data_IF_583298248838
#
_entry.id   IF_583298248838
#
_cell.length_a   1.000
_cell.length_b   1.000
_cell.length_c   1.000
_cell.angle_alpha   90.00
_cell.angle_beta   90.00
_cell.angle_gamma   90.00
#
_symmetry.space_group_name_H-M   'P 1'
#
loop_
_entity.id
_entity.type
_entity.pdbx_description
1 polymer ?
#
# COMPACT_ATOMS: atom_id res chain seq x y z
N UNK A 1 -8.70 2.81 12.71
CA UNK A 1 -7.79 1.49 12.54
C UNK A 1 -6.66 1.71 12.56
N UNK A 2 -5.99 2.23 11.15
CA UNK A 2 -4.76 2.62 10.81
C UNK A 2 -3.58 3.77 11.80
N UNK A 3 -4.96 4.84 11.90
CA UNK A 3 -4.60 6.23 12.40
C UNK A 3 -4.52 5.77 14.33
N UNK A 4 -5.13 5.11 14.30
CA UNK A 4 -5.03 4.66 16.21
C UNK A 4 -3.72 3.68 16.31
N UNK A 5 -3.56 2.92 15.19
CA UNK A 5 -2.58 1.89 15.17
C UNK A 5 -1.23 3.17 15.61
N UNK A 6 -0.82 3.61 14.41
CA UNK A 6 0.10 4.63 14.42
C UNK A 6 0.37 5.38 15.65
N UNK A 7 -0.75 5.64 15.97
CA UNK A 7 -0.48 6.75 17.12
C UNK A 7 -0.42 6.08 18.42
N UNK A 8 -1.07 4.62 18.81
CA UNK A 8 -0.77 4.01 19.99
C UNK A 8 1.14 3.93 20.13
N UNK A 9 1.29 3.62 18.83
CA UNK A 9 2.79 2.86 18.56
C UNK A 9 3.87 3.90 18.39
N UNK A 10 3.51 5.56 18.48
CA UNK A 10 4.11 6.64 18.11
C UNK A 10 4.60 6.84 16.56
N UNK A 11 3.88 6.16 15.69
CA UNK A 11 4.60 6.07 14.49
C UNK A 11 4.23 7.21 13.57
N UNK A 12 5.23 8.34 13.17
CA UNK A 12 5.11 9.14 12.42
C UNK A 12 5.02 8.58 10.93
N UNK A 13 3.90 9.30 10.17
CA UNK A 13 3.87 8.34 8.39
C UNK A 13 3.33 9.76 8.11
N UNK A 14 3.64 9.58 6.38
CA UNK A 14 2.46 10.54 5.76
C UNK A 14 1.83 9.45 4.93
N UNK A 15 0.60 10.12 4.43
CA UNK A 15 -0.31 9.34 3.54
C UNK A 15 -0.32 10.21 2.01
N UNK A 16 0.24 8.94 0.88
CA UNK A 16 -0.08 8.98 -0.27
C UNK A 16 -0.31 8.00 -1.00
N UNK A 17 -0.94 8.78 -2.38
CA UNK A 17 -1.15 7.48 -3.29
C UNK A 17 -0.58 7.52 -4.53
N UNK A 18 -0.68 6.17 -4.86
CA UNK A 18 -0.06 5.67 -6.18
C UNK A 18 -0.73 4.62 -7.23
N UNK A 19 -1.01 4.86 -8.07
CA UNK A 19 -1.50 4.21 -9.66
C UNK A 19 -1.06 2.81 -9.59
N UNK A 20 -1.08 1.92 -9.28
CA UNK A 20 -1.07 0.66 -9.77
C UNK A 20 -1.66 -0.18 -11.03
N UNK A 21 -0.86 -0.27 -12.12
CA UNK A 21 -1.50 -0.93 -13.12
C UNK A 21 -0.85 -1.67 -13.70
N UNK A 22 -1.63 -2.70 -14.10
CA UNK A 22 -1.47 -4.44 -14.32
C UNK A 22 -1.52 -4.19 -15.82
N UNK A 23 -0.78 -5.57 -16.11
CA UNK A 23 -0.56 -5.85 -18.07
C UNK A 23 -1.45 -5.66 -18.69
N UNK A 24 -2.48 -6.50 -18.01
CA UNK A 24 -4.16 -6.34 -18.81
C UNK A 24 -5.12 -4.91 -18.67
N UNK A 25 -3.96 -3.65 -18.58
CA UNK A 25 -4.89 -2.20 -18.18
C UNK A 25 -5.70 -1.90 -17.35
N UNK A 26 -6.15 -3.22 -16.00
CA UNK A 26 -6.77 -2.81 -14.50
C UNK A 26 -6.01 -2.25 -14.31
N UNK A 27 -6.46 -1.44 -13.48
CA UNK A 27 -5.32 -0.03 -12.34
C UNK A 27 -6.12 -0.20 -11.18
N UNK A 28 -5.68 0.29 -9.71
CA UNK A 28 -6.11 0.49 -8.79
C UNK A 28 -5.08 1.70 -8.24
N UNK A 29 -6.12 2.58 -7.49
CA UNK A 29 -5.37 3.33 -6.36
C UNK A 29 -5.12 3.17 -5.17
N UNK A 30 -3.59 2.74 -5.07
CA UNK A 30 -3.35 2.48 -3.54
C UNK A 30 -3.09 3.41 -2.57
N UNK A 31 -3.49 3.48 -1.52
CA UNK A 31 -2.83 4.34 -0.20
C UNK A 31 -1.74 3.70 0.07
N UNK A 32 -0.57 4.48 0.38
CA UNK A 32 0.70 4.23 0.96
C UNK A 32 0.84 4.95 2.24
N UNK A 33 1.25 4.21 3.02
CA UNK A 33 1.77 4.62 4.33
C UNK A 33 3.36 4.52 4.42
N UNK A 34 3.91 6.27 4.17
CA UNK A 34 5.14 6.42 4.75
C UNK A 34 6.05 6.83 5.82
N UNK A 35 6.71 6.10 5.97
CA UNK A 35 7.40 6.17 7.41
C UNK A 35 9.37 6.66 6.78
N UNK A 36 9.72 7.23 7.83
CA UNK A 36 10.93 7.77 8.12
C UNK A 36 11.70 6.48 8.17
N UNK A 37 11.39 5.35 8.49
CA UNK A 37 12.61 4.83 8.83
C UNK A 37 11.95 3.12 8.45
N UNK A 38 12.94 2.07 8.15
CA UNK A 38 12.52 1.03 7.63
C UNK A 38 11.94 -0.19 8.95
N UNK A 39 12.25 0.14 10.44
CA UNK A 39 11.72 -0.69 11.06
C UNK A 39 10.32 -0.02 11.45
N UNK A 40 10.12 1.14 11.23
CA UNK A 40 8.49 1.58 11.60
C UNK A 40 7.46 0.73 10.32
N UNK A 41 8.18 0.89 9.42
CA UNK A 41 7.36 0.29 7.62
C UNK A 41 7.67 -0.97 7.85
N UNK A 42 8.58 -1.97 8.30
CA UNK A 42 7.99 -2.75 8.95
C UNK A 42 6.96 -3.25 9.65
N UNK A 43 7.23 -2.76 11.21
CA UNK A 43 6.08 -2.97 11.91
C UNK A 43 4.87 -2.95 11.46
N UNK A 44 4.44 -1.84 10.54
CA UNK A 44 2.99 -2.01 9.54
C UNK A 44 2.67 -2.49 9.06
N UNK A 45 3.84 -3.86 8.16
CA UNK A 45 3.31 -4.68 7.33
C UNK A 45 3.48 -5.48 7.84
N UNK A 46 4.09 -6.19 9.15
CA UNK A 46 3.59 -7.04 10.15
C UNK A 46 2.39 -6.94 10.68
N UNK A 47 1.60 -6.28 10.85
CA UNK A 47 0.35 -5.70 11.22
C UNK A 47 -0.53 -5.84 10.22
N UNK A 48 -0.52 -5.31 9.14
CA UNK A 48 -1.90 -5.07 8.43
C UNK A 48 -1.40 -5.91 6.75
N UNK A 49 -0.59 -7.08 6.58
CA UNK A 49 0.03 -7.43 5.66
C UNK A 49 -0.05 -6.98 4.54
N UNK A 50 0.55 -5.55 4.36
CA UNK A 50 0.65 -4.75 3.35
C UNK A 50 1.27 -4.91 2.10
N UNK A 51 2.08 -4.25 0.98
CA UNK A 51 2.60 -4.43 0.04
C UNK A 51 4.01 -3.76 0.47
N UNK A 52 5.19 -4.22 0.75
CA UNK A 52 6.30 -2.69 0.90
C UNK A 52 6.44 -2.10 -0.50
N UNK A 53 6.71 -1.15 -0.74
CA UNK A 53 6.36 0.18 -1.66
C UNK A 53 7.90 0.73 -2.16
N UNK A 54 9.18 0.60 -3.02
CA UNK A 54 9.94 1.42 -2.65
C UNK A 54 9.96 2.32 -4.48
N UNK A 55 9.63 3.65 -3.84
CA UNK A 55 9.18 4.95 -4.94
C UNK A 55 10.95 4.44 -5.98
N UNK A 56 11.48 4.26 -5.45
CA UNK A 56 12.73 3.99 -7.04
C UNK A 56 12.53 2.96 -7.51
N UNK A 57 11.57 2.02 -7.06
CA UNK A 57 12.12 0.28 -7.99
C UNK A 57 10.81 0.19 -8.19
N UNK A 58 9.76 0.87 -7.71
CA UNK A 58 7.86 0.60 -7.84
C UNK A 58 7.61 1.58 -9.09
N UNK A 59 8.13 3.18 -8.87
CA UNK A 59 7.21 4.25 -9.21
C UNK A 59 8.21 4.73 -10.40
N UNK A 60 8.35 4.26 -11.37
CA UNK A 60 8.70 4.31 -12.69
C UNK A 60 10.23 5.33 -12.37
N UNK A 61 11.47 4.49 -11.79
CA UNK A 61 12.37 5.10 -11.18
C UNK A 61 12.18 6.40 -10.52
N UNK A 62 11.31 6.50 -9.44
CA UNK A 62 11.18 7.33 -8.76
C UNK A 62 10.50 8.42 -9.07
N UNK A 63 10.06 8.22 -10.13
CA UNK A 63 9.11 9.46 -10.69
C UNK A 63 7.90 9.59 -9.62
N UNK A 64 7.59 11.20 -9.04
CA UNK A 64 6.79 11.33 -8.66
C UNK A 64 5.30 11.52 -8.97
N UNK A 65 4.95 11.53 -10.52
CA UNK A 65 4.01 10.97 -11.29
C UNK A 65 3.72 9.95 -11.78
N UNK A 66 4.67 9.28 -11.31
CA UNK A 66 4.62 7.37 -11.94
C UNK A 66 3.71 7.15 -11.66
N UNK A 67 3.46 5.87 -12.22
CA UNK A 67 2.74 4.98 -11.53
C UNK A 67 3.37 3.96 -11.37
N UNK A 68 2.75 2.82 -10.68
CA UNK A 68 3.15 1.88 -9.95
C UNK A 68 2.86 0.03 -11.10
N UNK A 69 3.80 0.24 -12.03
CA UNK A 69 3.77 -1.01 -13.15
C UNK A 69 3.95 -2.16 -12.45
N UNK A 70 2.51 -3.05 -12.22
CA UNK A 70 2.82 -4.46 -11.45
C UNK A 70 2.84 -5.42 -12.70
N UNK A 71 3.70 -6.77 -12.06
CA UNK A 71 4.01 -7.64 -13.02
C UNK A 71 2.74 -9.05 -12.49
N UNK A 72 2.23 -9.51 -13.66
CA UNK A 72 1.43 -10.78 -12.99
C UNK A 72 0.34 -10.62 -13.62
N UNK A 73 -0.44 -11.35 -13.17
CA UNK A 73 -2.21 -10.98 -12.64
C UNK A 73 -2.66 -9.74 -11.82
N UNK A 74 -3.68 -9.15 -12.33
CA UNK A 74 -4.61 -8.74 -11.47
C UNK A 74 -5.40 -9.31 -10.49
N UNK A 75 -5.53 -9.48 -9.14
CA UNK A 75 -6.03 -9.98 -8.05
C UNK A 75 -6.33 -8.89 -7.28
N UNK A 76 -7.32 -8.69 -7.06
CA UNK A 76 -8.25 -7.47 -5.87
C UNK A 76 -7.65 -7.71 -4.48
N UNK A 77 -7.13 -7.01 -3.52
CA UNK A 77 -6.85 -7.16 -2.06
C UNK A 77 -8.02 -6.94 -1.09
N UNK A 78 -8.35 -8.04 -0.82
CA UNK A 78 -9.56 -8.10 -0.05
C UNK A 78 -9.50 -8.15 1.20
N UNK A 79 -8.57 -8.62 2.11
CA UNK A 79 -7.85 -8.42 3.13
C UNK A 79 -6.17 -8.06 3.29
N UNK A 80 -6.13 -7.46 4.53
CA UNK A 80 -5.17 -6.73 4.77
C UNK A 80 -4.63 -6.83 6.34
N UNK A 81 -4.62 -7.74 6.79
CA UNK A 81 -4.23 -8.42 8.47
C UNK A 81 -5.59 -8.10 8.90
N UNK A 82 -5.74 -7.24 9.98
CA UNK A 82 -7.13 -6.65 10.65
C UNK A 82 -8.47 -5.91 9.83
N UNK A 83 -7.72 -5.44 8.40
CA UNK A 83 -8.38 -5.09 7.66
C UNK A 83 -9.50 -6.10 6.55
N UNK A 84 -10.55 -5.87 6.54
CA UNK A 84 -10.85 -6.60 5.60
C UNK A 84 -12.43 -5.60 4.60
N UNK A 85 -12.30 -5.97 3.22
CA UNK A 85 -13.72 -5.54 2.48
C UNK A 85 -14.88 -6.12 3.21
N UNK A 86 -15.99 -5.78 3.28
CA UNK A 86 -16.88 -6.19 4.17
C UNK A 86 -17.41 -6.81 2.48
N UNK A 87 -18.22 -8.29 2.88
CA UNK A 87 -18.61 -9.06 2.20
C UNK A 87 -19.84 -8.26 1.07
N UNK A 88 -20.31 -7.38 1.13
CA UNK A 88 -21.50 -6.57 0.36
C UNK A 88 -20.47 -5.68 -0.37
N UNK A 89 -19.13 -5.70 -0.55
CA UNK A 89 -18.22 -5.00 -1.48
C UNK A 89 -17.55 -5.37 -2.35
N UNK A 90 -17.54 -6.44 -1.91
CA UNK A 90 -16.65 -8.12 -2.88
C UNK A 90 -17.57 -8.61 -3.93
N UNK A 91 -17.19 -7.92 -5.19
CA UNK A 91 -18.01 -8.28 -6.54
C UNK A 91 -17.19 -8.80 -7.31
#
# INVERSE_FOLDING_TARGET
>A
MIAKFCQERGLKHQTRHVQAIWPNGKYETYRLHCFSDAASAKSFIDHFEGLMFDPRRDRENGNVRGVWRRTGEYTPVLDLGPLSVPEILRS
#
